data_IF_803861085760
#
_entry.id   IF_803861085760
#
_cell.length_a   1.000
_cell.length_b   1.000
_cell.length_c   1.000
_cell.angle_alpha   90.00
_cell.angle_beta   90.00
_cell.angle_gamma   90.00
#
_symmetry.space_group_name_H-M   'P 1'
#
loop_
_entity.id
_entity.type
_entity.pdbx_description
1 polymer ?
#
# COMPACT_ATOMS: atom_id res chain seq x y z
N UNK A 1 12.56 -13.19 9.56
CA UNK A 1 11.12 -12.57 9.12
C UNK A 1 10.81 -11.86 9.03
N UNK A 2 10.30 -10.80 7.97
CA UNK A 2 10.14 -9.70 7.94
C UNK A 2 8.36 -9.53 8.08
N UNK A 3 7.88 -8.38 8.75
CA UNK A 3 6.51 -8.28 9.39
C UNK A 3 5.52 -8.19 8.47
N UNK A 4 6.25 -7.96 6.71
CA UNK A 4 4.73 -7.69 6.44
C UNK A 4 5.21 -8.58 5.05
N UNK A 5 5.61 -9.69 5.24
CA UNK A 5 5.57 -11.26 4.96
C UNK A 5 4.62 -12.03 5.73
N UNK A 6 4.29 -11.38 7.02
CA UNK A 6 3.24 -11.92 7.92
C UNK A 6 1.02 -11.62 7.51
N UNK A 7 1.76 -10.74 6.04
CA UNK A 7 -0.01 -10.90 5.60
C UNK A 7 -1.01 -10.62 6.17
N UNK A 8 -2.14 -11.53 5.76
CA UNK A 8 -3.01 -11.61 7.31
C UNK A 8 -2.98 -12.71 8.46
N UNK A 9 -1.54 -13.38 8.69
CA UNK A 9 -1.33 -14.60 9.72
C UNK A 9 -1.25 -13.53 11.27
N UNK A 10 -1.69 -12.09 11.19
CA UNK A 10 -1.95 -11.72 12.12
C UNK A 10 -2.69 -12.53 13.66
N UNK A 11 -4.08 -12.95 12.25
CA UNK A 11 -4.84 -14.23 13.30
C UNK A 11 -4.45 -14.96 14.31
N UNK A 12 -3.51 -15.85 13.12
CA UNK A 12 -3.16 -16.98 13.91
C UNK A 12 -1.87 -16.75 15.02
N UNK A 13 -1.70 -15.74 14.81
CA UNK A 13 -0.74 -15.14 16.38
C UNK A 13 -1.35 -14.96 17.48
N UNK A 14 -2.94 -14.36 17.31
CA UNK A 14 -3.98 -14.58 18.30
C UNK A 14 -4.59 -15.74 18.49
N UNK A 15 -4.49 -16.49 17.60
CA UNK A 15 -5.01 -17.84 17.70
C UNK A 15 -4.26 -18.49 18.74
N UNK A 16 -2.97 -18.34 18.65
CA UNK A 16 -1.65 -19.67 19.11
C UNK A 16 -1.68 -19.13 20.26
N UNK A 17 -1.60 -17.43 20.08
CA UNK A 17 -0.95 -17.01 22.08
C UNK A 17 -1.50 -17.50 22.68
N UNK A 18 -3.20 -18.02 22.30
CA UNK A 18 -3.82 -18.35 23.66
C UNK A 18 -3.65 -19.97 23.89
N UNK A 19 -3.02 -20.67 23.10
CA UNK A 19 -2.39 -22.27 23.39
C UNK A 19 -1.42 -22.36 24.27
N UNK A 20 -0.59 -21.31 24.44
CA UNK A 20 0.83 -21.67 25.12
C UNK A 20 0.62 -21.10 26.51
N UNK A 21 1.22 -21.58 27.55
CA UNK A 21 1.53 -21.07 28.86
C UNK A 21 2.38 -19.93 28.68
N UNK A 22 1.90 -18.94 29.45
CA UNK A 22 2.28 -17.35 29.42
C UNK A 22 4.48 -17.45 29.61
N UNK A 23 4.26 -18.63 30.24
CA UNK A 23 5.94 -18.77 30.83
C UNK A 23 7.16 -19.62 29.65
N UNK A 24 5.91 -20.24 28.99
CA UNK A 24 6.91 -21.46 27.78
C UNK A 24 7.62 -20.20 26.86
N UNK A 25 8.46 -21.18 26.52
CA UNK A 25 9.67 -20.43 25.16
C UNK A 25 8.65 -20.61 23.74
N UNK A 26 7.96 -21.11 23.89
CA UNK A 26 6.97 -21.29 22.43
C UNK A 26 5.97 -19.71 22.55
N UNK A 27 5.50 -19.20 23.80
CA UNK A 27 4.90 -17.66 23.83
C UNK A 27 5.57 -16.72 23.90
N UNK A 28 6.96 -16.76 24.36
CA UNK A 28 8.16 -15.85 24.26
C UNK A 28 8.58 -15.67 22.46
N UNK A 29 8.67 -17.25 22.09
CA UNK A 29 8.88 -16.56 20.77
C UNK A 29 7.86 -16.58 19.93
N UNK A 30 6.52 -16.19 19.97
CA UNK A 30 5.22 -15.50 19.68
C UNK A 30 5.38 -14.23 20.17
N UNK A 31 5.32 -13.85 21.40
CA UNK A 31 5.45 -12.38 21.55
C UNK A 31 6.52 -11.75 20.66
N UNK A 32 8.07 -12.34 20.61
CA UNK A 32 8.67 -11.69 19.84
C UNK A 32 8.17 -11.40 18.67
N UNK A 33 7.57 -11.96 17.71
CA UNK A 33 7.06 -12.02 16.36
C UNK A 33 5.87 -10.88 16.27
N UNK A 34 4.99 -11.14 17.43
CA UNK A 34 3.58 -10.76 17.74
C UNK A 34 4.20 -8.75 17.53
N UNK A 35 5.37 -8.65 18.56
CA UNK A 35 5.95 -7.34 18.74
C UNK A 35 6.19 -6.36 17.75
N UNK A 36 7.16 -7.32 16.39
CA UNK A 36 7.58 -7.00 15.07
C UNK A 36 6.58 -6.57 14.45
N UNK A 37 5.37 -7.48 14.64
CA UNK A 37 4.27 -7.13 13.60
C UNK A 37 3.49 -5.98 14.31
N UNK A 38 3.29 -5.81 15.52
CA UNK A 38 2.79 -4.32 15.73
C UNK A 38 3.24 -3.10 15.28
N UNK A 39 4.86 -3.22 15.53
CA UNK A 39 5.28 -1.94 14.98
C UNK A 39 5.34 -1.75 13.79
N UNK A 40 5.39 -2.90 12.80
CA UNK A 40 4.85 -2.53 11.29
C UNK A 40 3.65 -1.82 11.53
N UNK A 41 2.60 -2.77 11.84
CA UNK A 41 1.35 -2.01 11.98
C UNK A 41 1.15 -0.65 12.06
N UNK A 42 1.79 -0.22 13.13
CA UNK A 42 1.85 1.05 13.94
C UNK A 42 2.26 2.64 12.73
N UNK A 43 3.12 1.96 12.04
CA UNK A 43 4.18 1.84 10.87
C UNK A 43 3.16 2.47 9.97
N UNK A 44 2.65 1.40 8.98
CA UNK A 44 1.43 1.36 8.24
C UNK A 44 0.16 2.21 8.44
N UNK A 45 -0.04 2.41 9.60
CA UNK A 45 -1.24 3.04 9.79
C UNK A 45 -1.23 4.73 9.83
N UNK A 46 0.10 4.63 10.80
CA UNK A 46 0.64 6.43 10.66
C UNK A 46 0.84 6.61 9.54
N UNK A 47 1.32 5.70 8.53
CA UNK A 47 1.61 6.24 6.37
C UNK A 47 -0.02 6.33 6.30
N UNK A 48 -0.62 5.67 6.65
CA UNK A 48 -2.46 5.84 5.79
C UNK A 48 -2.93 6.60 6.48
N UNK A 49 -3.33 7.02 7.78
CA UNK A 49 -3.88 8.77 8.84
C UNK A 49 -3.30 9.82 7.98
N UNK A 50 -1.84 9.71 7.07
CA UNK A 50 -1.99 10.84 6.70
C UNK A 50 -3.07 10.74 5.27
N UNK A 51 -3.52 9.88 4.82
CA UNK A 51 -4.48 10.08 4.00
C UNK A 51 -5.94 11.20 4.17
N UNK A 52 -6.22 11.74 2.99
CA UNK A 52 -7.22 12.70 3.40
C UNK A 52 -8.40 11.56 3.47
N UNK A 53 -9.55 11.81 4.91
CA UNK A 53 -10.81 11.43 5.07
C UNK A 53 -11.60 11.30 3.98
N UNK A 54 -11.58 12.43 2.55
CA UNK A 54 -12.27 12.83 1.12
C UNK A 54 -11.59 11.83 0.45
N UNK A 55 -11.96 11.32 -0.58
CA UNK A 55 -11.35 11.02 -1.95
C UNK A 55 -10.73 11.46 -2.55
N UNK A 56 -9.59 11.55 -2.56
CA UNK A 56 -8.35 12.21 -3.50
C UNK A 56 -8.13 11.08 -4.45
N UNK A 57 -7.76 11.31 -6.18
CA UNK A 57 -7.20 10.89 -7.17
C UNK A 57 -5.95 10.49 -7.16
N UNK A 58 -5.28 11.62 -6.03
CA UNK A 58 -3.41 10.97 -5.95
C UNK A 58 -3.49 10.13 -5.05
N UNK A 59 -2.31 9.16 -5.06
CA UNK A 59 -2.08 7.81 -4.86
C UNK A 59 -0.17 8.37 -4.16
N UNK A 60 -0.14 8.94 -3.13
CA UNK A 60 1.22 9.57 -2.79
C UNK A 60 2.05 9.01 -2.32
N UNK A 61 1.95 7.37 -2.01
CA UNK A 61 2.63 6.40 -1.76
C UNK A 61 2.74 5.38 -3.31
N UNK A 62 2.48 5.78 -4.29
CA UNK A 62 2.89 5.23 -5.23
C UNK A 62 4.25 4.90 -5.80
N UNK A 63 5.28 4.08 -5.78
CA UNK A 63 6.55 3.56 -6.25
C UNK A 63 6.55 3.17 -7.53
N UNK A 64 7.36 4.12 -8.25
CA UNK A 64 7.13 3.80 -10.19
C UNK A 64 8.66 4.77 -10.06
N UNK A 65 9.47 3.57 -10.78
CA UNK A 65 10.63 4.19 -11.73
C UNK A 65 10.94 4.22 -12.95
N UNK A 66 9.51 4.04 -13.95
CA UNK A 66 9.41 3.52 -14.99
C UNK A 66 9.40 5.21 -15.75
N UNK A 67 8.32 5.30 -16.72
CA UNK A 67 7.68 6.50 -17.16
C UNK A 67 7.75 7.21 -16.12
N UNK A 68 8.54 8.78 -15.95
CA UNK A 68 8.13 9.84 -15.44
C UNK A 68 7.01 10.62 -15.45
N UNK A 69 6.61 10.46 -16.58
CA UNK A 69 5.13 11.04 -16.76
C UNK A 69 3.85 10.19 -15.98
N UNK A 70 3.91 8.86 -16.19
CA UNK A 70 3.19 8.15 -15.38
C UNK A 70 2.93 8.15 -13.76
N UNK A 71 4.85 8.61 -13.49
CA UNK A 71 4.84 8.72 -11.99
C UNK A 71 4.12 9.87 -11.28
N UNK A 72 4.60 11.17 -12.24
CA UNK A 72 3.67 12.31 -11.80
C UNK A 72 2.34 12.14 -12.18
N UNK A 73 1.49 11.86 -12.87
CA UNK A 73 0.43 11.23 -13.12
C UNK A 73 -0.28 10.48 -11.65
N UNK A 74 0.82 9.81 -11.23
CA UNK A 74 -0.04 8.82 -9.87
C UNK A 74 -0.12 9.84 -8.19
N UNK A 75 0.68 10.49 -8.86
CA UNK A 75 0.68 11.40 -7.55
C UNK A 75 -0.31 12.58 -7.84
N UNK A 76 -0.59 12.70 -9.05
CA UNK A 76 -1.44 13.68 -9.61
C UNK A 76 -2.79 14.12 -9.49
N UNK A 77 -3.54 15.01 -9.21
CA UNK A 77 -4.78 14.54 -9.08
C UNK A 77 -5.98 14.64 -9.90
N UNK A 78 -5.39 14.50 -11.23
CA UNK A 78 -5.96 13.77 -12.37
C UNK A 78 -6.80 12.55 -11.97
N UNK A 79 -7.47 12.02 -12.82
CA UNK A 79 -8.00 11.00 -13.09
C UNK A 79 -7.71 10.22 -13.68
N UNK A 80 -7.38 10.33 -15.09
CA UNK A 80 -6.85 10.13 -16.39
C UNK A 80 -5.82 11.07 -17.41
N UNK A 81 -5.04 9.94 -17.76
CA UNK A 81 -3.89 10.56 -18.37
C UNK A 81 -4.14 9.97 -19.83
N UNK A 82 -3.81 10.54 -21.22
CA UNK A 82 -3.29 9.83 -22.40
C UNK A 82 -1.93 9.54 -22.69
N UNK A 83 -1.43 8.39 -22.67
CA UNK A 83 0.56 8.21 -22.85
C UNK A 83 0.18 8.51 -24.89
N UNK A 84 1.05 9.03 -25.40
CA UNK A 84 1.49 8.72 -26.78
C UNK A 84 2.97 7.53 -26.62
N UNK A 85 2.98 6.72 -27.53
CA UNK A 85 3.83 5.82 -27.92
C UNK A 85 5.53 6.31 -27.81
N UNK A 86 5.29 7.39 -28.10
CA UNK A 86 7.17 8.25 -28.20
C UNK A 86 7.31 8.73 -27.00
N UNK A 87 6.69 8.61 -25.85
CA UNK A 87 6.64 9.40 -24.26
C UNK A 87 6.65 8.34 -23.77
N UNK A 88 6.21 6.94 -23.96
CA UNK A 88 6.24 5.68 -23.02
C UNK A 88 7.51 4.96 -22.87
N UNK A 89 7.92 4.63 -22.47
CA UNK A 89 9.43 4.15 -21.98
C UNK A 89 9.43 2.63 -22.76
N UNK A 90 8.62 2.52 -23.17
CA UNK A 90 8.80 0.90 -24.76
C UNK A 90 8.31 1.32 -26.05
N UNK A 91 8.33 2.78 -25.85
CA UNK A 91 7.95 3.20 -27.39
C UNK A 91 6.69 2.27 -28.30
N UNK A 92 5.58 2.15 -28.10
CA UNK A 92 4.40 1.96 -28.67
C UNK A 92 4.84 2.47 -30.05
N UNK A 93 3.80 1.48 -31.37
CA UNK A 93 3.76 2.53 -32.55
C UNK A 93 2.72 2.27 -33.24
N UNK A 94 2.12 0.88 -32.96
CA UNK A 94 0.69 0.49 -33.06
C UNK A 94 -0.08 -0.07 -32.41
N UNK A 95 -1.93 0.03 -32.54
CA UNK A 95 -2.74 -0.63 -31.69
C UNK A 95 -2.62 -1.97 -30.93
N UNK A 96 -1.62 -3.04 -31.85
CA UNK A 96 -1.15 -3.72 -31.04
C UNK A 96 0.38 -3.78 -29.49
N UNK A 97 1.03 -3.21 -29.87
CA UNK A 97 1.94 -2.59 -29.34
C UNK A 97 1.63 -1.90 -28.45
N UNK A 98 0.68 -0.94 -28.55
CA UNK A 98 -0.24 -0.26 -27.32
C UNK A 98 -1.44 -0.78 -26.73
N UNK A 99 -2.07 -2.39 -27.25
CA UNK A 99 -2.54 -3.46 -26.22
C UNK A 99 -1.80 -4.07 -25.34
N UNK A 100 -0.02 -4.30 -26.18
CA UNK A 100 0.72 -5.43 -25.11
C UNK A 100 0.76 -4.05 -24.22
N UNK A 101 1.58 -2.68 -24.20
CA UNK A 101 1.82 -2.17 -23.20
C UNK A 101 0.68 -2.00 -22.05
N UNK A 102 -0.68 -1.58 -22.62
CA UNK A 102 -1.50 -1.41 -21.24
C UNK A 102 -2.17 -2.85 -20.43
N UNK A 103 -1.69 -4.20 -21.25
CA UNK A 103 -1.68 -5.33 -20.93
C UNK A 103 -0.73 -5.52 -19.03
N UNK A 104 0.41 -5.40 -19.98
CA UNK A 104 1.74 -5.54 -19.03
C UNK A 104 1.13 -4.20 -18.17
N UNK A 105 0.89 -3.27 -18.36
CA UNK A 105 0.82 -2.49 -16.91
C UNK A 105 -0.28 -2.81 -15.96
N UNK A 106 -1.62 -3.48 -16.45
CA UNK A 106 -2.61 -3.74 -15.76
C UNK A 106 -2.04 -4.88 -14.98
N UNK A 107 -1.52 -5.84 -15.25
CA UNK A 107 -0.47 -7.03 -14.87
C UNK A 107 0.74 -6.67 -13.56
N UNK A 108 1.22 -6.07 -13.84
CA UNK A 108 2.81 -5.69 -13.22
C UNK A 108 2.18 -5.08 -12.16
N UNK A 109 1.23 -3.86 -11.75
CA UNK A 109 0.16 -3.45 -10.82
C UNK A 109 1.22 -2.74 -10.19
N UNK A 110 1.86 -1.63 -10.13
CA UNK A 110 2.77 -0.41 -9.18
C UNK A 110 2.12 -0.31 -8.26
N UNK A 111 2.89 -0.98 -6.91
CA UNK A 111 2.60 -0.85 -5.93
C UNK A 111 2.02 0.30 -4.77
N UNK A 112 1.36 0.25 -4.07
CA UNK A 112 0.79 1.57 -3.39
C UNK A 112 -0.23 2.40 -4.48
N UNK A 113 -0.97 1.69 -5.93
CA UNK A 113 -1.34 2.83 -6.55
C UNK A 113 -2.97 1.41 -7.20
N UNK A 114 -3.85 2.13 -8.27
CA UNK A 114 -4.66 1.38 -8.49
C UNK A 114 -5.65 2.01 -9.96
N UNK A 115 -5.08 1.40 -10.84
CA UNK A 115 -5.54 1.81 -11.97
C UNK A 115 -5.63 0.95 -13.08
N UNK A 116 -6.40 1.60 -14.20
CA UNK A 116 -6.59 0.52 -15.31
C UNK A 116 -6.22 0.95 -16.97
N UNK A 117 -4.97 0.52 -17.60
CA UNK A 117 -5.36 0.90 -18.64
C UNK A 117 -5.47 0.64 -20.15
N UNK A 118 -5.73 0.67 -20.75
CA UNK A 118 -6.07 0.48 -22.17
C UNK A 118 -6.13 1.59 -23.57
N UNK A 119 -5.84 0.65 -24.48
CA UNK A 119 -5.07 1.28 -25.35
C UNK A 119 -6.75 1.46 -26.07
N UNK A 120 -6.32 2.97 -27.40
CA UNK A 120 -7.24 2.77 -28.48
C UNK A 120 -6.42 4.21 -29.18
N UNK A 121 -7.04 4.08 -30.43
CA UNK A 121 -6.83 4.89 -32.05
C UNK A 121 -6.80 6.49 -31.58
N UNK A 122 -6.50 7.22 -31.50
CA UNK A 122 -6.59 9.08 -31.54
C UNK A 122 -6.23 9.09 -32.94
N UNK A 123 -7.12 9.16 -33.72
CA UNK A 123 -7.61 9.45 -35.09
C UNK A 123 -7.27 8.02 -35.88
N UNK A 124 -6.40 8.15 -37.06
CA UNK A 124 -6.17 7.08 -37.93
C UNK A 124 -4.95 6.28 -37.04
N UNK A 125 -4.04 7.12 -37.35
CA UNK A 125 -2.86 6.51 -37.59
C UNK A 125 -1.94 6.45 -36.13
N UNK A 126 -2.41 6.84 -35.22
CA UNK A 126 -1.70 6.86 -33.65
C UNK A 126 -2.39 6.14 -32.83
N UNK A 127 -1.89 5.58 -32.04
CA UNK A 127 -2.07 4.82 -31.12
C UNK A 127 -1.95 5.40 -29.89
N UNK A 128 -3.09 5.15 -28.73
CA UNK A 128 -2.35 5.80 -27.50
C UNK A 128 -3.01 4.78 -26.40
N UNK A 129 -2.43 5.00 -25.04
CA UNK A 129 -2.88 3.90 -23.68
C UNK A 129 -3.05 5.21 -22.84
N UNK A 130 -4.78 4.97 -22.50
CA UNK A 130 -5.21 5.85 -21.96
C UNK A 130 -5.24 5.05 -20.53
N UNK A 131 -4.69 5.77 -18.94
CA UNK A 131 -4.52 5.18 -17.86
C UNK A 131 -5.48 5.65 -17.18
N UNK A 132 -6.56 5.08 -16.14
CA UNK A 132 -7.61 6.00 -15.74
C UNK A 132 -7.15 5.03 -13.93
N UNK A 133 -6.86 6.18 -12.99
CA UNK A 133 -7.28 5.66 -11.88
C UNK A 133 -8.48 4.83 -10.97
N UNK A 134 -8.61 4.56 -10.65
CA UNK A 134 -9.70 3.92 -9.76
C UNK A 134 -9.68 3.95 -7.69
N UNK A 135 -10.81 4.08 -7.88
CA UNK A 135 -10.99 4.44 -6.35
C UNK A 135 -10.65 3.11 -5.67
N UNK A 136 -10.08 2.23 -5.66
CA UNK A 136 -9.71 0.67 -5.38
C UNK A 136 -8.48 1.15 -4.21
N UNK A 137 -7.82 1.86 -4.47
CA UNK A 137 -6.47 1.89 -3.56
C UNK A 137 -7.31 2.82 -2.65
N UNK A 138 -7.77 3.83 -2.57
CA UNK A 138 -8.10 4.50 -1.59
C UNK A 138 -9.09 3.51 -0.57
N UNK A 139 -10.03 3.13 -1.26
CA UNK A 139 -11.13 2.36 -0.47
C UNK A 139 -10.53 1.02 0.59
N UNK A 140 -9.21 0.56 -0.20
CA UNK A 140 -8.75 -0.83 0.27
C UNK A 140 -7.50 -0.36 1.59
N UNK A 141 -7.20 0.95 1.47
CA UNK A 141 -6.36 1.69 2.26
C UNK A 141 -7.37 2.00 3.70
N UNK A 142 -8.52 3.04 3.76
CA UNK A 142 -9.54 3.16 4.38
C UNK A 142 -10.18 1.59 5.27
N UNK A 143 -10.19 0.73 3.96
CA UNK A 143 -10.49 -0.90 5.41
C UNK A 143 -9.54 -1.28 5.85
N UNK A 144 -8.26 -0.93 5.49
CA UNK A 144 -7.12 -1.44 5.98
C UNK A 144 -6.55 -0.57 7.75
N UNK A 145 -6.32 0.48 7.05
CA UNK A 145 -6.56 1.43 8.79
C UNK A 145 -7.31 0.70 10.15
N UNK A 146 -9.19 0.56 9.56
CA UNK A 146 -9.84 -0.23 10.63
C UNK A 146 -9.38 -1.39 10.97
N UNK A 147 -9.01 -2.21 10.01
CA UNK A 147 -8.70 -3.79 10.29
C UNK A 147 -7.02 -3.88 11.05
N UNK A 148 -5.76 -2.75 10.83
CA UNK A 148 -4.92 -2.85 11.86
C UNK A 148 -4.84 -2.36 12.87
N UNK A 149 -5.55 -1.10 13.06
CA UNK A 149 -6.08 -0.49 14.18
C UNK A 149 -6.60 -2.19 14.90
N UNK A 150 -7.22 -2.46 15.10
CA UNK A 150 -8.01 -3.58 15.31
C UNK A 150 -7.44 -5.06 15.36
N UNK A 151 -6.25 -5.09 14.71
CA UNK A 151 -5.14 -6.32 14.87
C UNK A 151 -3.84 -5.94 15.77
N UNK A 152 -3.75 -4.28 15.93
CA UNK A 152 -2.76 -4.10 17.07
C UNK A 152 -3.69 -4.25 18.11
N UNK A 153 -4.54 -3.38 18.52
CA UNK A 153 -5.52 -3.57 19.84
C UNK A 153 -5.40 -5.40 20.40
N UNK A 154 -5.66 -6.11 19.36
CA UNK A 154 -5.83 -7.53 19.65
C UNK A 154 -4.52 -8.32 19.79
N UNK A 155 -3.69 -8.08 19.13
CA UNK A 155 -1.96 -8.42 19.79
C UNK A 155 -1.49 -8.22 20.89
N UNK A 156 -2.32 -6.81 20.68
CA UNK A 156 -1.44 -6.38 22.51
C UNK A 156 -2.15 -6.68 23.54
N UNK A 157 -3.57 -7.08 23.53
CA UNK A 157 -3.97 -7.78 24.84
C UNK A 157 -3.99 -9.16 24.70
N UNK A 158 -3.18 -10.00 24.03
CA UNK A 158 -2.73 -11.29 24.22
C UNK A 158 -1.75 -11.70 24.31
N UNK A 159 -0.79 -10.48 23.89
CA UNK A 159 0.62 -10.91 24.97
C UNK A 159 1.18 -9.89 25.38
N UNK A 160 0.30 -8.61 26.04
CA UNK A 160 0.46 -7.69 27.13
C UNK A 160 1.50 -6.86 26.45
N UNK A 161 1.66 -6.63 25.33
CA UNK A 161 2.63 -5.57 24.49
C UNK A 161 2.01 -4.29 25.07
N UNK A 162 2.99 -3.64 25.67
CA UNK A 162 3.00 -2.17 26.33
C UNK A 162 2.92 -0.97 24.92
N UNK A 163 2.14 -0.59 24.51
CA UNK A 163 1.60 0.44 23.85
C UNK A 163 3.10 1.60 23.92
N UNK A 164 3.92 2.13 23.75
CA UNK A 164 5.05 2.51 24.04
C UNK A 164 4.47 4.14 23.77
N UNK A 165 3.92 4.58 24.99
CA UNK A 165 3.37 6.26 24.63
C UNK A 165 4.76 6.60 24.78
N UNK A 166 5.65 7.22 23.88
CA UNK A 166 6.57 7.95 23.32
C UNK A 166 6.06 9.36 24.36
N UNK A 167 6.89 8.74 25.90
CA UNK A 167 6.73 10.11 26.80
C UNK A 167 7.69 11.51 26.26
N UNK A 168 7.61 11.90 25.38
CA UNK A 168 8.19 13.80 25.03
C UNK A 168 8.01 14.56 26.28
N UNK A 169 9.07 14.17 27.61
CA UNK A 169 9.39 15.00 28.41
C UNK A 169 10.36 16.27 27.92
N UNK A 170 9.96 17.04 27.66
CA UNK A 170 10.41 18.23 27.84
C UNK A 170 11.37 18.57 28.72
N UNK A 171 12.48 19.03 28.94
CA UNK A 171 13.20 19.72 29.98
C UNK A 171 12.82 20.89 29.69
N UNK A 172 12.30 21.60 31.45
CA UNK A 172 12.61 22.90 31.48
C UNK A 172 13.46 23.48 32.06
N UNK A 173 14.09 24.28 31.11
CA UNK A 173 15.19 25.04 30.79
C UNK A 173 14.72 26.09 32.35
N UNK A 174 16.06 26.32 33.11
CA UNK A 174 15.73 27.14 34.23
C UNK A 174 16.45 28.31 33.88
#
# INVERSE_FOLDING_TARGET
MEPNELGPFGNVLVQHGSDFDPTSEQFALLSKIAAKRVEWLEGEIHKLDKLSKIFSWEMPYAVYSGCNEIAEFLHGPQQSMTLKGERSDENFTDLHTAKKYATIYNQKRIPESSYVAKASRDGIEDSVVTITKTRKWYEDSQANLMRYAEEVANLSDVYKISRGRVSTKRPRLE
#
